data_IF_978709063271
#
_entry.id   IF_978709063271
#
_cell.length_a   1.000
_cell.length_b   1.000
_cell.length_c   1.000
_cell.angle_alpha   90.00
_cell.angle_beta   90.00
_cell.angle_gamma   90.00
#
_symmetry.space_group_name_H-M   'P 1'
#
loop_
_entity.id
_entity.type
_entity.pdbx_description
1 polymer ?
#
# COMPACT_ATOMS: atom_id res chain seq x y z
N UNK A 1 -5.32 7.43 -23.89
CA UNK A 1 -3.96 7.59 -24.14
C UNK A 1 -3.38 6.01 -24.68
N UNK A 2 -2.46 5.77 -25.41
CA UNK A 2 -1.80 4.72 -25.71
C UNK A 2 -0.66 4.17 -24.55
N UNK A 3 -0.61 3.74 -23.69
CA UNK A 3 0.00 3.55 -22.82
C UNK A 3 1.85 2.89 -23.50
N UNK A 4 2.87 3.77 -23.39
CA UNK A 4 3.99 3.90 -24.28
C UNK A 4 4.77 2.47 -24.09
N UNK A 5 4.21 1.87 -23.08
CA UNK A 5 5.32 0.82 -22.63
C UNK A 5 4.72 -0.32 -22.76
N UNK A 6 3.36 -0.72 -23.06
CA UNK A 6 2.45 -1.84 -23.56
C UNK A 6 2.11 -2.72 -22.82
N UNK A 7 2.53 -2.33 -21.48
CA UNK A 7 2.02 -2.92 -19.97
C UNK A 7 0.61 -3.00 -19.78
N UNK A 8 0.04 -3.89 -19.71
CA UNK A 8 -1.49 -4.21 -18.97
C UNK A 8 -1.61 -3.71 -17.75
N UNK A 9 -2.58 -2.39 -18.65
CA UNK A 9 -3.02 -1.05 -17.55
C UNK A 9 -4.67 -1.86 -17.29
N UNK A 10 -4.38 -2.17 -16.21
CA UNK A 10 -5.95 -2.59 -15.72
C UNK A 10 -6.85 -1.70 -15.79
N UNK A 11 -8.43 -1.80 -16.05
CA UNK A 11 -9.12 -0.75 -16.03
C UNK A 11 -9.35 0.05 -15.19
N UNK A 12 -9.11 1.35 -15.17
CA UNK A 12 -8.96 2.71 -13.99
C UNK A 12 -10.38 1.90 -13.38
N UNK A 13 -10.88 3.40 -12.43
CA UNK A 13 -12.43 2.91 -11.27
C UNK A 13 -13.11 4.18 -12.33
N UNK A 14 -14.47 3.87 -12.23
CA UNK A 14 -14.81 4.63 -13.42
C UNK A 14 -16.15 5.38 -11.98
N UNK A 15 -16.75 6.55 -12.29
CA UNK A 15 -17.76 7.18 -12.06
C UNK A 15 -19.36 6.70 -11.86
N UNK A 16 -20.19 6.49 -11.66
CA UNK A 16 -20.70 7.26 -10.30
C UNK A 16 -19.50 6.88 -8.86
N UNK A 17 -19.49 7.41 -8.21
CA UNK A 17 -18.46 6.93 -6.89
C UNK A 17 -19.51 7.02 -5.57
N UNK A 18 -19.20 5.87 -5.50
CA UNK A 18 -19.74 5.90 -4.26
C UNK A 18 -19.19 5.36 -2.67
N UNK A 19 -19.23 6.70 -1.34
CA UNK A 19 -18.30 6.75 -0.30
C UNK A 19 -18.68 5.26 0.79
N UNK A 20 -18.23 4.78 0.97
CA UNK A 20 -18.30 3.72 1.93
C UNK A 20 -18.17 4.24 3.47
N UNK A 21 -17.02 4.43 3.43
CA UNK A 21 -16.80 5.48 4.86
C UNK A 21 -15.23 5.51 4.83
N UNK A 22 -14.73 6.00 6.19
CA UNK A 22 -13.54 6.24 5.94
C UNK A 22 -12.47 5.19 6.33
N UNK A 23 -11.74 5.18 5.64
CA UNK A 23 -11.07 3.74 5.05
C UNK A 23 -10.34 3.22 6.93
N UNK A 24 -10.61 2.26 7.10
CA UNK A 24 -10.09 1.79 8.50
C UNK A 24 -8.13 2.28 8.58
N UNK A 25 -8.64 2.88 9.71
CA UNK A 25 -6.93 3.06 10.27
C UNK A 25 -6.15 4.65 9.42
N UNK A 26 -7.23 4.77 8.57
CA UNK A 26 -6.16 6.23 8.19
C UNK A 26 -6.31 7.41 8.30
N UNK A 27 -5.13 7.72 8.93
CA UNK A 27 -5.10 9.06 9.65
C UNK A 27 -5.05 10.60 8.87
N UNK A 28 -5.26 10.40 7.29
CA UNK A 28 -5.01 11.06 6.25
C UNK A 28 -5.91 11.31 5.51
N UNK A 29 -7.27 10.91 6.12
CA UNK A 29 -8.18 11.51 5.42
C UNK A 29 -9.02 10.42 4.12
N UNK A 30 -8.18 9.15 4.07
CA UNK A 30 -8.62 8.36 3.16
C UNK A 30 -10.01 7.62 3.01
N UNK A 31 -10.79 7.45 1.68
CA UNK A 31 -12.12 6.93 1.69
C UNK A 31 -11.85 5.33 0.84
N UNK A 32 -12.49 5.38 1.66
CA UNK A 32 -13.33 3.51 0.95
C UNK A 32 -14.19 4.18 -0.19
N UNK A 33 -14.03 3.76 -1.59
CA UNK A 33 -15.18 4.28 -2.58
C UNK A 33 -15.52 2.85 -3.28
N UNK A 34 -16.54 2.71 -3.64
CA UNK A 34 -16.78 1.77 -4.66
C UNK A 34 -17.43 2.62 -6.10
N UNK A 35 -16.45 1.73 -7.49
CA UNK A 35 -16.95 2.23 -8.27
C UNK A 35 -18.20 1.86 -9.22
N UNK A 36 -18.45 2.49 -10.29
CA UNK A 36 -19.66 1.66 -11.09
C UNK A 36 -19.49 0.22 -11.52
N UNK A 37 -18.41 0.15 -11.08
CA UNK A 37 -18.48 -1.47 -11.54
C UNK A 37 -18.71 -2.24 -10.64
N UNK A 38 -18.64 -1.98 -8.89
CA UNK A 38 -18.84 -2.40 -7.61
C UNK A 38 -17.42 -2.62 -7.36
N UNK A 39 -16.26 -2.42 -7.94
CA UNK A 39 -14.70 -2.49 -7.28
C UNK A 39 -14.36 -1.67 -6.20
N UNK A 40 -13.72 -2.05 -5.38
CA UNK A 40 -13.39 -0.80 -4.31
C UNK A 40 -12.06 -0.84 -4.28
N UNK A 41 -12.03 0.75 -4.02
CA UNK A 41 -10.88 1.33 -4.25
C UNK A 41 -10.40 2.23 -3.16
N UNK A 42 -9.22 2.57 -2.91
CA UNK A 42 -8.73 3.54 -1.24
C UNK A 42 -8.80 4.60 -1.99
N UNK A 43 -9.10 6.10 -2.06
CA UNK A 43 -9.40 7.01 -2.11
C UNK A 43 -8.66 7.78 -1.49
N UNK A 44 -7.57 8.57 -1.85
CA UNK A 44 -6.92 9.48 -1.52
C UNK A 44 -6.63 11.09 -1.71
N UNK A 45 -7.77 11.63 -1.42
CA UNK A 45 -7.68 13.48 -2.06
C UNK A 45 -6.41 14.18 -1.62
N UNK A 46 -6.14 15.30 -2.81
CA UNK A 46 -5.04 15.54 -2.94
C UNK A 46 -5.02 16.94 -1.81
N UNK A 47 -6.06 17.26 -1.63
CA UNK A 47 -6.37 18.43 -1.05
C UNK A 47 -6.10 18.40 0.73
N UNK A 48 -6.47 17.43 1.35
CA UNK A 48 -6.59 16.95 2.20
C UNK A 48 -4.86 16.44 3.42
N UNK A 49 -4.25 16.50 2.31
CA UNK A 49 -3.07 15.72 2.85
C UNK A 49 -2.14 16.82 3.79
N UNK A 50 -1.49 16.25 5.20
CA UNK A 50 -0.88 17.65 6.03
C UNK A 50 0.58 17.68 4.73
N UNK A 51 0.85 19.00 4.65
CA UNK A 51 2.05 19.43 4.28
C UNK A 51 3.15 18.76 4.97
N UNK A 52 4.35 18.04 4.63
CA UNK A 52 5.26 17.68 4.76
C UNK A 52 6.33 18.69 4.77
N UNK A 53 7.43 18.35 5.33
CA UNK A 53 8.68 19.26 5.18
C UNK A 53 9.36 19.18 3.56
N UNK A 54 9.54 17.75 3.83
CA UNK A 54 10.65 16.84 2.59
C UNK A 54 10.15 17.10 0.92
N UNK A 55 8.46 16.77 1.47
CA UNK A 55 7.91 16.98 0.38
C UNK A 55 7.27 18.09 -0.78
N UNK A 56 7.02 18.24 -1.50
CA UNK A 56 6.61 19.12 -2.37
C UNK A 56 4.76 18.95 -2.23
N UNK A 57 4.00 20.12 -1.91
CA UNK A 57 2.54 20.33 -1.66
C UNK A 57 1.90 19.50 -3.20
N UNK A 58 1.29 18.83 -2.74
CA UNK A 58 0.83 18.14 -3.90
C UNK A 58 0.70 16.68 -4.43
N UNK A 59 1.99 16.76 -4.40
CA UNK A 59 2.97 15.93 -5.23
C UNK A 59 2.46 13.78 -4.51
N UNK A 60 2.00 13.72 -3.59
CA UNK A 60 2.02 12.75 -3.01
C UNK A 60 1.15 11.92 -3.56
N UNK A 61 -0.14 12.12 -4.26
CA UNK A 61 -0.53 11.55 -5.42
C UNK A 61 0.08 10.88 -6.60
N UNK A 62 0.85 11.43 -7.48
CA UNK A 62 1.62 11.24 -8.37
C UNK A 62 2.89 10.21 -8.20
N UNK A 63 3.41 10.14 -6.77
CA UNK A 63 4.27 9.58 -5.83
C UNK A 63 3.75 7.78 -6.15
N UNK A 64 2.32 7.78 -5.34
CA UNK A 64 1.46 6.73 -5.50
C UNK A 64 1.55 5.82 -6.54
N UNK A 65 1.45 6.76 -7.50
CA UNK A 65 0.69 5.89 -8.87
C UNK A 65 2.48 5.80 -9.61
N UNK A 66 3.45 6.62 -9.56
CA UNK A 66 4.94 6.34 -10.17
C UNK A 66 5.13 4.73 -8.91
N UNK A 67 5.08 4.65 -7.86
CA UNK A 67 5.09 3.47 -7.38
C UNK A 67 4.46 2.55 -8.36
N UNK A 68 3.32 2.32 -8.51
CA UNK A 68 2.79 1.93 -9.20
C UNK A 68 3.15 1.07 -10.28
N UNK A 69 3.32 2.32 -10.97
CA UNK A 69 4.14 2.10 -12.55
C UNK A 69 5.29 1.44 -12.85
N UNK A 70 6.20 1.57 -11.78
CA UNK A 70 7.48 1.30 -11.32
C UNK A 70 7.34 -0.51 -10.95
N UNK A 71 6.54 -1.05 -9.84
CA UNK A 71 6.36 -1.98 -9.56
C UNK A 71 5.92 -2.98 -10.97
N UNK A 72 5.51 -2.24 -12.16
CA UNK A 72 4.82 -2.79 -12.86
C UNK A 72 5.72 -3.13 -13.88
N UNK A 73 6.71 -1.84 -14.32
CA UNK A 73 8.19 -1.91 -14.96
C UNK A 73 8.89 -3.25 -14.36
N UNK A 74 9.14 -2.71 -13.35
CA UNK A 74 10.30 -3.87 -13.02
C UNK A 74 10.02 -5.44 -12.43
N UNK A 75 8.29 -6.07 -13.13
CA UNK A 75 7.98 -6.92 -13.11
C UNK A 75 7.78 -7.48 -11.62
N UNK A 76 7.89 -6.83 -11.00
CA UNK A 76 7.34 -7.32 -9.71
C UNK A 76 6.23 -7.61 -9.36
N UNK A 77 5.13 -6.45 -9.72
CA UNK A 77 3.77 -5.93 -9.25
C UNK A 77 3.85 -6.35 -8.13
N UNK A 78 4.36 -5.63 -7.10
CA UNK A 78 3.57 -5.89 -5.16
C UNK A 78 2.72 -4.42 -5.24
N UNK A 79 2.74 -3.27 -5.85
CA UNK A 79 1.61 -2.16 -5.77
C UNK A 79 0.76 -2.40 -6.40
N UNK A 80 -0.57 -2.62 -5.51
CA UNK A 80 -1.49 -2.67 -5.97
C UNK A 80 -1.98 -1.25 -7.52
N UNK A 81 -3.02 -1.56 -8.14
CA UNK A 81 -3.36 -0.53 -9.38
C UNK A 81 -3.30 0.35 -8.23
N UNK A 82 -2.72 1.66 -9.37
CA UNK A 82 -3.23 3.00 -8.60
C UNK A 82 -3.18 3.85 -9.74
N UNK A 83 -4.17 4.66 -9.66
CA UNK A 83 -4.59 5.66 -10.75
C UNK A 83 -4.56 7.52 -10.13
N UNK A 84 -4.70 8.01 -10.77
CA UNK A 84 -4.75 9.24 -10.41
C UNK A 84 -6.41 9.93 -11.06
N UNK A 85 -7.08 10.61 -10.32
CA UNK A 85 -8.44 10.86 -10.67
C UNK A 85 -8.48 12.18 -10.53
N UNK A 86 -9.19 12.96 -11.37
CA UNK A 86 -9.44 13.94 -11.78
C UNK A 86 -10.54 14.61 -10.92
N UNK A 87 -11.73 14.14 -10.81
CA UNK A 87 -12.97 14.22 -10.23
C UNK A 87 -13.71 13.36 -9.05
N UNK A 88 -12.24 12.68 -8.34
CA UNK A 88 -13.03 11.90 -7.39
C UNK A 88 -13.90 12.66 -6.55
N UNK A 89 -14.25 11.71 -5.27
CA UNK A 89 -15.53 12.45 -4.07
C UNK A 89 -15.06 13.72 -3.75
N UNK A 90 -13.78 13.66 -3.44
CA UNK A 90 -13.50 15.21 -2.84
C UNK A 90 -12.59 16.18 -3.72
N UNK A 91 -12.85 15.76 -5.80
CA UNK A 91 -11.58 16.57 -6.19
C UNK A 91 -10.23 15.63 -6.66
N UNK A 92 -9.65 16.00 -6.72
CA UNK A 92 -8.12 15.62 -7.61
C UNK A 92 -7.71 14.65 -6.65
N UNK A 93 -7.06 13.32 -6.45
CA UNK A 93 -6.90 12.70 -6.21
C UNK A 93 -6.08 11.21 -6.66
N UNK A 94 -5.49 10.15 -5.97
CA UNK A 94 -5.29 8.88 -6.16
C UNK A 94 -6.42 7.75 -5.42
N UNK A 95 -6.57 7.10 -6.34
CA UNK A 95 -7.55 5.80 -6.66
C UNK A 95 -6.54 4.43 -6.43
N UNK A 96 -6.48 4.01 -5.25
CA UNK A 96 -5.61 2.51 -5.56
C UNK A 96 -6.78 1.05 -5.12
N UNK A 97 -6.48 0.09 -5.92
CA UNK A 97 -7.26 -0.88 -5.65
C UNK A 97 -7.01 -1.49 -4.51
N UNK A 98 -8.23 -1.86 -3.72
CA UNK A 98 -8.25 -2.40 -2.58
C UNK A 98 -8.08 -3.65 -2.52
N UNK A 99 -6.69 -3.97 -1.03
CA UNK A 99 -6.82 -5.30 -1.26
C UNK A 99 -7.59 -5.66 0.30
N UNK A 100 -8.25 -7.20 -0.01
CA UNK A 100 -8.47 -8.15 1.32
C UNK A 100 -7.74 -8.64 1.97
N UNK A 101 -7.38 -8.17 2.62
CA UNK A 101 -5.73 -8.25 3.84
C UNK A 101 -6.15 -10.01 4.82
N UNK A 102 -5.34 -10.80 4.30
CA UNK A 102 -4.98 -11.70 5.46
C UNK A 102 -4.21 -11.51 6.34
N UNK A 103 -5.17 -10.96 7.32
CA UNK A 103 -4.78 -11.12 8.83
C UNK A 103 -4.34 -11.55 10.00
N UNK A 104 -4.57 -12.85 9.27
CA UNK A 104 -4.25 -14.24 10.13
C UNK A 104 -3.70 -14.60 10.06
N UNK A 105 -2.57 -13.85 8.75
CA UNK A 105 -1.61 -14.40 8.34
C UNK A 105 -0.45 -13.37 7.72
N UNK A 106 -0.08 -12.34 8.65
CA UNK A 106 0.63 -11.77 8.21
C UNK A 106 1.97 -11.91 8.22
N UNK A 107 2.94 -11.35 7.42
CA UNK A 107 4.29 -12.02 6.92
C UNK A 107 5.05 -10.64 8.02
N UNK A 108 4.59 -9.24 8.48
CA UNK A 108 5.47 -8.67 9.22
C UNK A 108 4.45 -8.58 11.12
N UNK A 109 4.80 -8.97 11.64
CA UNK A 109 4.57 -8.65 13.35
C UNK A 109 5.01 -7.81 14.14
N UNK A 110 4.60 -7.37 14.90
CA UNK A 110 5.21 -6.94 16.49
C UNK A 110 4.74 -7.21 17.62
N UNK A 111 5.27 -8.26 18.24
CA UNK A 111 4.74 -9.39 19.12
C UNK A 111 5.72 -9.19 20.63
N UNK A 112 5.29 -10.07 21.52
CA UNK A 112 6.04 -10.47 22.77
C UNK A 112 7.30 -11.33 21.72
N UNK A 113 8.43 -11.48 22.13
CA UNK A 113 9.59 -12.43 21.39
C UNK A 113 9.44 -13.82 21.25
N UNK A 114 8.75 -14.13 22.12
CA UNK A 114 8.62 -15.79 22.49
C UNK A 114 7.66 -16.07 21.71
N UNK A 115 6.81 -15.50 21.45
CA UNK A 115 5.49 -15.89 20.69
C UNK A 115 6.06 -15.65 18.50
N UNK A 116 7.08 -14.63 19.07
CA UNK A 116 7.50 -14.68 17.09
C UNK A 116 7.67 -15.93 16.62
N UNK A 117 7.66 -16.37 15.13
CA UNK A 117 8.01 -17.51 14.70
C UNK A 117 9.58 -17.77 14.24
N UNK A 118 9.92 -18.43 15.36
CA UNK A 118 11.64 -18.83 15.46
C UNK A 118 12.72 -19.22 14.16
N UNK A 119 11.88 -19.02 12.80
CA UNK A 119 12.30 -19.22 11.59
C UNK A 119 12.39 -17.56 10.90
N UNK A 120 11.69 -16.26 11.65
CA UNK A 120 11.58 -15.12 11.25
C UNK A 120 12.67 -14.42 11.61
N UNK A 121 13.03 -13.58 10.94
CA UNK A 121 14.22 -12.15 11.12
C UNK A 121 13.46 -11.43 12.19
N UNK A 122 13.96 -11.30 13.25
CA UNK A 122 13.57 -10.41 14.40
C UNK A 122 14.22 -9.18 14.87
N UNK A 123 13.58 -8.17 15.28
CA UNK A 123 14.50 -7.16 15.94
C UNK A 123 13.75 -6.98 16.87
N UNK A 124 14.80 -6.34 18.02
CA UNK A 124 14.12 -6.12 19.43
C UNK A 124 13.98 -4.34 19.27
N UNK A 125 12.30 -3.84 19.99
CA UNK A 125 12.03 -2.68 20.05
C UNK A 125 12.32 -2.46 21.36
N UNK A 126 11.90 -2.84 22.20
CA UNK A 126 12.06 -2.95 23.71
C UNK A 126 11.47 -3.79 24.48
N UNK A 127 10.69 -3.60 25.73
CA UNK A 127 9.30 -4.24 26.42
C UNK A 127 8.31 -3.59 26.70
N UNK A 128 7.51 -4.33 27.10
CA UNK A 128 5.70 -3.79 27.38
C UNK A 128 6.11 -3.27 28.88
N UNK A 129 4.58 -3.41 29.25
CA UNK A 129 4.31 -2.85 30.34
C UNK A 129 4.24 -3.64 31.72
N UNK A 130 4.77 -5.06 31.11
CA UNK A 130 4.59 -6.21 31.81
C UNK A 130 6.40 -6.84 31.77
N UNK A 131 7.36 -5.87 31.90
CA UNK A 131 8.41 -6.15 31.54
C UNK A 131 9.00 -7.48 30.17
N UNK A 132 8.04 -7.50 29.53
CA UNK A 132 7.85 -8.98 28.45
C UNK A 132 9.18 -8.19 26.86
N UNK A 133 9.96 -8.73 26.55
CA UNK A 133 11.31 -8.72 25.71
C UNK A 133 9.49 -8.41 24.20
N UNK A 134 9.70 -7.04 23.64
CA UNK A 134 8.76 -7.03 22.38
C UNK A 134 9.71 -7.11 21.18
N UNK A 135 9.65 -7.66 20.30
CA UNK A 135 10.49 -7.46 18.63
C UNK A 135 9.08 -7.28 17.50
N UNK A 136 10.15 -6.56 16.79
CA UNK A 136 9.07 -6.65 15.14
C UNK A 136 10.34 -8.03 14.71
N UNK A 137 9.11 -8.34 13.91
CA UNK A 137 9.85 -9.67 13.28
C UNK A 137 9.16 -9.57 11.85
N UNK A 138 10.00 -10.18 10.60
CA UNK A 138 9.41 -10.43 9.35
C UNK A 138 9.63 -12.17 8.89
N UNK A 139 8.80 -12.41 7.97
CA UNK A 139 8.84 -13.78 7.77
C UNK A 139 10.25 -14.06 6.38
N UNK A 140 10.41 -14.87 6.46
CA UNK A 140 11.83 -15.18 5.05
C UNK A 140 10.91 -15.15 3.90
N UNK A 141 9.75 -14.62 3.82
CA UNK A 141 9.18 -14.66 2.41
C UNK A 141 9.83 -14.05 0.84
N UNK A 142 9.77 -14.37 0.23
CA UNK A 142 10.64 -13.98 -0.98
C UNK A 142 10.72 -12.44 -1.72
N UNK A 143 9.12 -12.34 -1.41
CA UNK A 143 8.47 -10.99 -1.82
C UNK A 143 8.68 -9.96 -0.59
N UNK A 144 9.17 -10.06 0.04
CA UNK A 144 9.91 -9.26 1.36
C UNK A 144 11.08 -8.57 0.58
N UNK A 145 12.21 -9.70 0.49
CA UNK A 145 13.10 -9.11 -0.12
C UNK A 145 13.22 -8.23 -1.52
N UNK A 146 12.18 -8.56 -2.57
CA UNK A 146 12.00 -7.95 -3.71
C UNK A 146 11.30 -6.67 -3.24
N UNK A 147 10.91 -6.49 -1.93
CA UNK A 147 9.61 -5.42 -1.36
C UNK A 147 10.82 -4.30 -1.11
N UNK A 148 11.82 -5.31 -0.25
CA UNK A 148 13.09 -4.07 -0.21
C UNK A 148 13.84 -3.40 -1.08
N UNK A 149 14.15 -4.31 -2.14
CA UNK A 149 14.62 -3.84 -3.24
C UNK A 149 13.92 -2.64 -3.91
N UNK A 150 12.72 -2.58 -4.23
CA UNK A 150 12.09 -1.79 -4.06
C UNK A 150 11.66 -0.69 -3.64
N UNK A 151 11.55 -0.70 -2.21
CA UNK A 151 11.95 0.39 -1.57
C UNK A 151 13.03 1.28 -1.19
N UNK A 152 14.21 0.18 -1.96
CA UNK A 152 15.47 1.26 -1.86
C UNK A 152 15.61 1.90 -3.00
N UNK A 153 15.06 1.59 -4.18
CA UNK A 153 14.74 2.20 -5.59
C UNK A 153 14.20 3.25 -5.58
N UNK A 154 12.80 3.08 -5.15
CA UNK A 154 11.92 4.38 -4.90
C UNK A 154 12.25 5.27 -3.97
N UNK A 155 13.42 5.17 -2.74
CA UNK A 155 13.64 5.56 -1.16
C UNK A 155 12.31 6.09 -1.37
N UNK A 156 11.91 4.73 -0.54
CA UNK A 156 10.83 4.90 0.51
C UNK A 156 11.08 5.19 1.79
N UNK A 157 10.48 6.36 2.05
CA UNK A 157 10.73 7.23 3.69
C UNK A 157 9.92 6.09 4.66
N UNK A 158 8.92 5.86 4.39
CA UNK A 158 7.56 5.52 5.41
C UNK A 158 7.21 3.86 5.65
N UNK A 159 7.81 2.78 5.15
CA UNK A 159 7.26 1.78 4.95
C UNK A 159 6.89 1.00 6.37
N UNK A 160 6.03 0.64 6.53
CA UNK A 160 5.18 -0.12 7.88
C UNK A 160 4.91 -1.35 7.73
N UNK A 161 5.09 -2.56 8.38
CA UNK A 161 4.48 -3.53 8.36
C UNK A 161 3.05 -3.89 7.91
N UNK A 162 1.96 -2.74 8.90
CA UNK A 162 0.10 -2.41 8.25
C UNK A 162 0.51 -2.29 6.53
N UNK A 163 1.48 -1.64 6.16
CA UNK A 163 1.48 -1.40 4.73
C UNK A 163 2.07 -2.36 3.86
N UNK A 164 1.98 -4.10 4.11
CA UNK A 164 2.98 -4.87 3.73
C UNK A 164 1.68 -5.98 3.87
N UNK A 165 0.54 -6.11 3.03
CA UNK A 165 -0.94 -6.72 2.80
C UNK A 165 -0.43 -8.07 2.35
N UNK A 166 -1.30 -9.13 2.60
CA UNK A 166 -1.38 -10.45 1.93
C UNK A 166 -2.92 -10.98 1.16
N UNK A 167 -2.91 -11.23 0.62
CA UNK A 167 -4.93 -11.13 -0.24
C UNK A 167 -4.59 -11.36 -1.68
N UNK A 168 -5.51 -12.13 -1.94
CA UNK A 168 -5.52 -12.63 -3.55
C UNK A 168 -5.70 -11.17 -4.14
N UNK A 169 -5.19 -11.60 -5.40
CA UNK A 169 -5.56 -10.57 -6.66
C UNK A 169 -7.01 -10.19 -7.06
N UNK A 170 -7.78 -8.99 -6.28
CA UNK A 170 -8.68 -8.21 -6.27
C UNK A 170 -9.33 -8.17 -8.09
N UNK A 171 -8.24 -8.67 -8.90
CA UNK A 171 -9.02 -8.71 -10.42
C UNK A 171 -8.77 -9.94 -11.50
N UNK A 172 -8.16 -10.64 -10.79
CA UNK A 172 -7.37 -11.39 -11.23
C UNK A 172 -8.02 -13.22 -10.31
N UNK A 173 -7.93 -13.14 -9.04
CA UNK A 173 -8.31 -13.59 -7.94
C UNK A 173 -6.89 -15.01 -7.97
N UNK A 174 -7.51 -16.03 -7.32
CA UNK A 174 -6.11 -16.83 -7.03
C UNK A 174 -5.47 -16.80 -5.69
N UNK A 175 -4.47 -17.51 -6.10
CA UNK A 175 -3.77 -17.52 -4.64
C UNK A 175 -3.33 -16.13 -3.73
N UNK A 176 -3.01 -15.95 -2.49
CA UNK A 176 -2.64 -14.95 -1.55
C UNK A 176 -1.18 -14.29 -2.39
N UNK A 177 -1.30 -12.80 -2.58
CA UNK A 177 -0.50 -12.25 -2.95
C UNK A 177 0.03 -11.50 -1.98
N UNK A 178 1.75 -10.87 -2.07
CA UNK A 178 1.68 -9.64 -1.17
C UNK A 178 1.50 -8.57 -1.78
N UNK A 179 1.27 -7.59 -1.31
CA UNK A 179 1.22 -6.23 -1.58
C UNK A 179 1.69 -5.16 -0.74
N UNK A 180 2.47 -4.15 -1.92
CA UNK A 180 2.61 -2.84 -0.56
C UNK A 180 1.68 -1.44 -1.02
N UNK A 181 0.96 -1.28 -0.18
CA UNK A 181 0.38 0.11 -0.13
C UNK A 181 1.12 1.45 0.93
N UNK A 182 0.42 2.43 0.67
CA UNK A 182 1.17 3.59 0.66
C UNK A 182 2.26 3.86 0.72
N UNK A 183 2.55 4.10 -0.98
CA UNK A 183 3.48 4.45 -1.52
C UNK A 183 3.80 6.26 -1.76
N UNK A 184 3.06 7.00 -1.02
CA UNK A 184 3.22 8.20 -0.93
C UNK A 184 4.46 9.01 -0.99
N UNK A 185 4.78 8.56 -0.02
CA UNK A 185 6.35 9.06 0.49
C UNK A 185 7.66 8.66 -0.52
N UNK A 186 7.58 8.38 -1.63
CA UNK A 186 8.74 7.81 -2.32
C UNK A 186 9.11 9.14 -3.12
N UNK A 187 9.87 8.74 -3.93
CA UNK A 187 10.99 9.59 -5.23
C UNK A 187 11.39 10.87 -4.03
N UNK A 188 11.89 11.21 -2.80
CA UNK A 188 12.49 12.68 -2.53
C UNK A 188 14.02 12.07 -2.29
#
# INVERSE_FOLDING_TARGET
MTNPWNLPCPPGPRAPWHVEEASPGSSNGALLVRDADLRLWVYKPTARKRRLHDFPSGTLARREVAACLLSQVMGIGLVPVTVLVGDGPQGPGSMQRWIDDDVESPLVRVDVTERLPPHWHGFPLGVDEDDREIGLAHSPHPALRALALFDAVVNSADRKGGHVLVGPDPDLGGTAHVWAVDNGLTFH
#
